data_IF_410875582671
#
_entry.id   IF_410875582671
#
_cell.length_a   1.000
_cell.length_b   1.000
_cell.length_c   1.000
_cell.angle_alpha   90.00
_cell.angle_beta   90.00
_cell.angle_gamma   90.00
#
_symmetry.space_group_name_H-M   'P 1'
#
loop_
_entity.id
_entity.type
_entity.pdbx_description
1 polymer ?
#
# COMPACT_ATOMS: atom_id res chain seq x y z
N UNK A 1 1.12 7.61 1.05
CA UNK A 1 0.44 7.37 0.18
C UNK A 1 0.66 7.80 -1.41
N UNK A 2 1.76 8.19 -2.17
CA UNK A 2 1.89 8.65 -3.20
C UNK A 2 2.00 6.95 -4.18
N UNK A 3 2.80 5.81 -3.69
CA UNK A 3 2.20 4.76 -4.20
C UNK A 3 0.76 4.55 -4.22
N UNK A 4 -0.20 4.52 -3.42
CA UNK A 4 -1.47 4.35 -3.76
C UNK A 4 -1.88 5.07 -4.64
N UNK A 5 -1.28 6.16 -5.10
CA UNK A 5 -2.17 7.16 -6.18
C UNK A 5 -1.79 6.05 -7.59
N UNK A 6 -0.36 5.75 -7.50
CA UNK A 6 -0.27 4.42 -8.83
C UNK A 6 -0.81 3.97 -9.01
N UNK A 7 -1.47 2.60 -8.00
CA UNK A 7 -1.86 1.52 -7.87
C UNK A 7 -3.23 1.33 -7.73
N UNK A 8 -4.04 2.48 -7.02
CA UNK A 8 -5.32 2.41 -6.74
C UNK A 8 -6.14 3.64 -6.93
N UNK A 9 -5.34 4.69 -7.55
CA UNK A 9 -5.95 6.04 -7.68
C UNK A 9 -6.82 6.85 -6.79
N UNK A 10 -6.06 6.66 -5.37
CA UNK A 10 -6.25 7.00 -4.05
C UNK A 10 -5.07 7.78 -3.35
N UNK A 11 -5.26 9.07 -3.13
CA UNK A 11 -3.75 9.92 -2.49
C UNK A 11 -4.47 9.73 -0.56
N UNK A 12 -5.63 9.60 -0.28
CA UNK A 12 -6.79 9.25 1.28
C UNK A 12 -6.09 8.22 1.34
N UNK A 13 -5.81 7.63 2.53
CA UNK A 13 -4.75 6.80 3.15
C UNK A 13 -6.17 6.02 3.31
N UNK A 14 -7.01 6.17 4.12
CA UNK A 14 -8.38 5.50 4.56
C UNK A 14 -8.83 4.42 3.17
N UNK A 15 -8.88 5.67 2.06
CA UNK A 15 -9.59 5.08 0.84
C UNK A 15 -8.25 4.01 0.14
N UNK A 16 -7.31 3.92 -0.03
CA UNK A 16 -6.44 3.09 -0.27
C UNK A 16 -6.35 1.84 0.61
N UNK A 17 -6.40 2.47 1.77
CA UNK A 17 -6.23 1.03 2.86
C UNK A 17 -7.68 0.37 2.18
N UNK A 18 -8.90 0.60 2.11
CA UNK A 18 -10.20 0.24 1.55
C UNK A 18 -10.26 -0.87 0.58
N UNK A 19 -9.67 0.02 -0.44
CA UNK A 19 -9.57 -0.74 -1.79
C UNK A 19 -8.06 -2.02 -1.59
N UNK A 20 -7.58 -1.88 -1.05
CA UNK A 20 -6.59 -2.70 -0.61
C UNK A 20 -6.94 -4.37 0.47
N UNK A 21 -8.08 -3.95 0.84
CA UNK A 21 -8.99 -4.83 1.71
C UNK A 21 -8.33 -4.79 3.05
N UNK A 22 -7.37 -3.66 3.28
CA UNK A 22 -6.74 -3.43 4.50
C UNK A 22 -7.43 -2.44 5.56
N UNK A 23 -8.25 -3.29 6.87
CA UNK A 23 -8.93 -2.60 7.44
C UNK A 23 -9.08 -1.22 8.20
N UNK A 24 -9.41 -0.09 8.18
CA UNK A 24 -9.16 0.88 8.38
C UNK A 24 -10.21 2.03 8.97
N UNK A 25 -9.80 2.11 10.67
CA UNK A 25 -10.91 2.54 11.82
C UNK A 25 -10.39 3.93 11.52
N UNK A 26 -11.56 4.87 11.20
CA UNK A 26 -11.79 6.22 10.96
C UNK A 26 -10.97 6.97 12.18
N UNK A 27 -11.92 6.45 13.52
CA UNK A 27 -11.10 6.99 15.05
C UNK A 27 -9.57 7.43 15.27
N UNK A 28 -8.87 6.13 15.03
CA UNK A 28 -7.63 5.92 15.60
C UNK A 28 -6.89 6.51 14.00
N UNK A 29 -7.51 6.89 13.10
CA UNK A 29 -6.57 7.53 12.06
C UNK A 29 -5.59 9.25 12.57
N UNK A 30 -6.08 9.75 13.71
CA UNK A 30 -5.62 10.26 14.68
C UNK A 30 -4.41 10.40 15.14
N UNK A 31 -3.72 9.11 15.42
CA UNK A 31 -2.88 8.38 16.28
C UNK A 31 -1.72 8.40 15.23
N UNK A 32 -0.86 9.20 15.00
CA UNK A 32 0.69 8.88 14.59
C UNK A 32 0.82 7.30 14.53
N UNK A 33 1.26 6.45 15.27
CA UNK A 33 1.73 4.97 15.27
C UNK A 33 0.66 4.47 14.32
N UNK A 34 -0.95 4.59 14.28
CA UNK A 34 -1.74 4.01 13.59
C UNK A 34 -1.31 4.06 12.40
N UNK A 35 -1.92 5.32 12.06
CA UNK A 35 -0.91 5.90 10.43
C UNK A 35 0.14 5.18 9.99
N UNK A 36 1.13 5.16 10.86
CA UNK A 36 2.32 4.75 10.34
C UNK A 36 2.09 3.21 10.38
N UNK A 37 1.87 2.47 11.11
CA UNK A 37 1.23 1.12 10.88
C UNK A 37 0.70 0.62 9.87
N UNK A 38 -0.83 1.41 9.31
CA UNK A 38 -1.26 0.98 7.95
C UNK A 38 -0.63 1.76 6.97
N UNK A 39 0.37 2.76 7.33
CA UNK A 39 1.05 3.30 5.71
C UNK A 39 1.88 2.17 5.55
N UNK A 40 2.57 1.44 6.75
CA UNK A 40 3.40 0.32 6.24
C UNK A 40 2.82 -0.92 6.03
N UNK A 41 1.88 -1.33 6.31
CA UNK A 41 0.90 -2.30 5.72
C UNK A 41 0.62 -2.40 4.19
N UNK A 42 -0.32 -0.78 3.97
CA UNK A 42 -0.26 -0.64 2.64
C UNK A 42 0.92 -0.08 1.32
N UNK A 43 2.13 -0.28 2.29
CA UNK A 43 3.23 -0.40 1.33
C UNK A 43 3.95 -1.77 1.06
N UNK A 44 3.65 -2.54 1.87
CA UNK A 44 4.05 -4.18 2.05
C UNK A 44 3.33 -4.57 0.81
N UNK A 45 1.85 -4.27 0.98
CA UNK A 45 0.86 -4.81 -0.01
C UNK A 45 1.11 -4.41 -1.30
N UNK A 46 1.67 -3.48 -1.53
CA UNK A 46 2.21 -3.23 -3.08
C UNK A 46 2.97 -3.72 -3.71
N UNK A 47 4.18 -3.43 -2.93
CA UNK A 47 5.40 -3.99 -3.42
C UNK A 47 4.89 -5.80 -3.30
N UNK A 48 4.42 -6.40 -2.56
CA UNK A 48 3.84 -7.60 -2.57
C UNK A 48 3.00 -8.12 -3.88
N UNK A 49 2.23 -7.11 -4.29
CA UNK A 49 1.72 -7.50 -5.68
C UNK A 49 2.12 -7.02 -6.98
N UNK A 50 3.37 -5.90 -6.74
CA UNK A 50 4.63 -6.01 -7.79
C UNK A 50 5.55 -7.00 -7.77
N UNK A 51 6.22 -7.33 -7.15
CA UNK A 51 6.91 -8.52 -7.14
C UNK A 51 7.11 -9.63 -8.48
N UNK A 52 6.07 -10.26 -8.50
CA UNK A 52 5.91 -10.86 -9.95
C UNK A 52 6.41 -10.00 -10.73
N UNK A 53 5.99 -9.37 -11.38
CA UNK A 53 6.87 -8.56 -12.48
C UNK A 53 8.28 -7.83 -12.21
N UNK A 54 8.66 -7.72 -10.91
CA UNK A 54 10.52 -7.28 -10.36
C UNK A 54 10.89 -8.79 -10.29
N UNK A 55 10.63 -9.70 -9.90
CA UNK A 55 11.26 -11.00 -10.44
C UNK A 55 11.54 -11.82 -11.69
N UNK A 56 10.00 -11.13 -12.55
CA UNK A 56 10.20 -11.69 -14.32
C UNK A 56 11.19 -10.60 -14.50
N UNK A 57 11.56 -9.35 -14.04
CA UNK A 57 11.85 -8.75 -15.10
C UNK A 57 13.92 -9.00 -14.30
N UNK A 58 14.23 -9.48 -13.24
CA UNK A 58 15.30 -9.68 -13.70
C UNK A 58 15.72 -10.80 -13.95
N UNK A 59 15.10 -12.04 -13.53
CA UNK A 59 15.10 -13.39 -14.12
C UNK A 59 15.43 -13.08 -16.00
N UNK A 60 14.23 -12.15 -16.42
CA UNK A 60 14.67 -12.38 -17.96
C UNK A 60 15.98 -11.22 -18.29
N UNK A 61 16.44 -10.46 -17.31
CA UNK A 61 17.94 -9.71 -17.84
C UNK A 61 19.29 -11.16 -17.57
N UNK A 62 19.03 -12.04 -16.95
CA UNK A 62 20.25 -12.88 -16.94
C UNK A 62 20.38 -13.68 -17.33
#
# INVERSE_FOLDING_TARGET
>A
VTLSAVMFGQTVLAKACIQAGIEFDGKEAHSALYDTQKTAELFCYILNKLSPYLLDSLVAAS
#
